data_IF_169631680652
#
_entry.id   IF_169631680652
#
_cell.length_a   1.000
_cell.length_b   1.000
_cell.length_c   1.000
_cell.angle_alpha   90.00
_cell.angle_beta   90.00
_cell.angle_gamma   90.00
#
_symmetry.space_group_name_H-M   'P 1'
#
loop_
_entity.id
_entity.type
_entity.pdbx_description
1 polymer ?
#
# COMPACT_ATOMS: atom_id res chain seq x y z
N UNK A 1 12.74 17.78 16.00
CA UNK A 1 13.74 16.76 16.17
C UNK A 1 15.29 16.52 15.73
N UNK A 2 15.74 16.08 16.44
CA UNK A 2 17.28 16.13 15.88
C UNK A 2 18.04 15.47 14.62
N UNK A 3 19.09 15.84 14.19
CA UNK A 3 19.35 15.24 12.74
C UNK A 3 19.72 13.57 12.89
N UNK A 4 20.14 13.39 13.68
CA UNK A 4 20.03 11.99 13.97
C UNK A 4 18.73 11.40 13.67
N UNK A 5 18.00 11.79 14.62
CA UNK A 5 16.57 10.80 14.50
C UNK A 5 16.05 11.17 13.20
N UNK A 6 16.21 12.38 12.10
CA UNK A 6 15.89 12.27 10.57
C UNK A 6 16.81 10.91 9.73
N UNK A 7 18.14 10.95 10.46
CA UNK A 7 18.84 10.25 9.26
C UNK A 7 18.14 8.76 9.68
N UNK A 8 18.08 8.09 10.71
CA UNK A 8 17.33 7.12 11.50
C UNK A 8 15.98 6.57 10.78
N UNK A 9 15.53 7.30 10.74
CA UNK A 9 13.80 7.42 10.47
C UNK A 9 14.25 7.03 8.35
N UNK A 10 15.00 8.09 7.91
CA UNK A 10 14.92 8.04 6.36
C UNK A 10 15.93 6.62 6.50
N UNK A 11 16.33 6.09 7.31
CA UNK A 11 17.70 4.43 6.97
C UNK A 11 16.63 3.81 7.30
N UNK A 12 15.78 3.80 8.22
CA UNK A 12 14.92 2.23 7.93
C UNK A 12 13.80 2.29 7.29
N UNK A 13 12.93 3.71 6.40
CA UNK A 13 12.55 3.69 5.39
C UNK A 13 13.22 3.02 3.88
N UNK A 14 14.44 3.32 3.71
CA UNK A 14 15.31 2.38 2.91
C UNK A 14 15.14 1.16 2.75
N UNK A 15 15.11 1.03 4.30
CA UNK A 15 15.45 -0.35 4.59
C UNK A 15 14.68 -1.52 4.62
N UNK A 16 13.52 -0.75 4.78
CA UNK A 16 12.23 -1.45 4.64
C UNK A 16 11.26 -1.66 3.25
N UNK A 17 10.86 -0.40 2.78
CA UNK A 17 10.59 -0.13 1.58
C UNK A 17 11.20 0.10 0.51
N UNK A 18 12.89 0.06 -0.07
CA UNK A 18 13.59 0.56 -1.27
C UNK A 18 14.06 -0.77 -1.22
N UNK A 19 15.14 -1.36 -0.40
CA UNK A 19 16.30 -1.92 -0.55
C UNK A 19 15.66 -3.59 -0.77
N UNK A 20 14.36 -4.11 0.09
CA UNK A 20 14.07 -5.43 -0.65
C UNK A 20 13.44 -5.58 -1.98
N UNK A 21 12.68 -4.15 -2.28
CA UNK A 21 11.97 -4.12 -3.64
C UNK A 21 13.12 -4.03 -5.08
N UNK A 22 14.64 -3.62 -4.63
CA UNK A 22 15.49 -3.27 -5.51
C UNK A 22 16.49 -4.80 -5.60
N UNK A 23 16.45 -5.16 -4.80
CA UNK A 23 17.07 -6.51 -4.33
C UNK A 23 16.35 -7.60 -5.14
N UNK A 24 14.88 -7.33 -5.76
CA UNK A 24 13.77 -8.52 -6.16
C UNK A 24 13.79 -8.13 -7.59
N UNK A 25 13.62 -6.57 -8.00
CA UNK A 25 13.90 -6.00 -9.07
C UNK A 25 15.39 -6.41 -10.09
N UNK A 26 16.26 -6.15 -9.20
CA UNK A 26 17.45 -6.24 -9.92
C UNK A 26 17.82 -7.35 -9.93
N UNK A 27 16.89 -8.39 -9.76
CA UNK A 27 17.09 -10.21 -9.30
C UNK A 27 18.77 -10.80 -8.29
N UNK A 28 18.84 -9.73 -7.54
CA UNK A 28 19.88 -10.20 -6.39
C UNK A 28 18.97 -11.39 -6.01
N UNK A 29 17.92 -11.50 -5.50
CA UNK A 29 17.52 -12.65 -4.95
C UNK A 29 16.48 -12.90 -5.54
N UNK A 30 15.78 -14.17 -5.73
CA UNK A 30 14.60 -14.60 -6.01
C UNK A 30 13.05 -14.45 -5.75
N UNK A 31 12.12 -14.44 -6.58
CA UNK A 31 10.70 -13.50 -6.60
C UNK A 31 10.41 -14.69 -5.31
N UNK A 32 10.69 -15.91 -4.94
CA UNK A 32 10.51 -16.60 -3.93
C UNK A 32 10.43 -15.76 -2.02
N UNK A 33 11.31 -15.03 -2.33
CA UNK A 33 11.63 -14.16 -1.17
C UNK A 33 10.72 -13.41 -0.87
N UNK A 34 9.78 -12.73 -1.49
CA UNK A 34 8.62 -11.79 -1.14
C UNK A 34 8.35 -12.19 0.15
N UNK A 35 7.25 -13.14 0.65
CA UNK A 35 7.21 -13.68 1.83
C UNK A 35 7.88 -13.33 2.71
N UNK A 36 9.52 -13.76 2.43
CA UNK A 36 10.58 -13.81 3.68
C UNK A 36 10.53 -11.67 3.88
N UNK A 37 11.00 -11.00 3.09
CA UNK A 37 11.03 -9.70 3.08
C UNK A 37 9.66 -9.13 4.02
N UNK A 38 8.57 -9.52 3.19
CA UNK A 38 7.55 -9.33 4.31
C UNK A 38 7.54 -9.54 5.71
N UNK A 39 7.59 -10.48 6.04
CA UNK A 39 7.69 -10.63 7.29
C UNK A 39 8.74 -9.93 8.01
N UNK A 40 10.20 -9.93 7.61
CA UNK A 40 11.28 -9.07 8.19
C UNK A 40 10.83 -7.37 8.04
N UNK A 41 9.92 -7.12 7.29
CA UNK A 41 9.52 -6.07 7.34
C UNK A 41 8.36 -5.25 8.47
N UNK A 42 7.52 -6.88 8.51
CA UNK A 42 6.64 -6.84 9.22
C UNK A 42 7.26 -6.64 10.74
N UNK A 43 8.28 -7.54 11.08
CA UNK A 43 8.88 -7.35 12.82
C UNK A 43 9.62 -6.61 13.04
N UNK A 44 10.19 -6.01 11.79
CA UNK A 44 11.29 -4.31 12.26
C UNK A 44 9.94 -3.35 12.24
N UNK A 45 8.66 -3.37 11.67
CA UNK A 45 7.90 -2.07 11.77
C UNK A 45 7.76 -2.41 12.97
N UNK A 46 7.34 -3.74 13.48
CA UNK A 46 6.56 -3.94 15.34
C UNK A 46 7.46 -3.37 15.97
N UNK A 47 9.32 -4.18 15.94
CA UNK A 47 9.60 -3.39 16.73
C UNK A 47 10.10 -2.26 17.27
N UNK A 48 9.87 -1.44 15.93
CA UNK A 48 9.63 -0.13 15.96
C UNK A 48 8.73 0.60 17.11
N UNK A 49 7.62 0.05 16.65
CA UNK A 49 6.44 0.36 17.29
C UNK A 49 6.70 0.04 18.77
N UNK A 50 6.80 -0.80 18.97
CA UNK A 50 6.57 -0.95 20.23
C UNK A 50 7.97 -0.72 21.24
N UNK A 51 8.97 -0.54 20.52
CA UNK A 51 10.33 0.94 21.44
C UNK A 51 9.64 1.94 21.88
N UNK A 52 8.65 2.38 20.80
CA UNK A 52 8.66 3.85 20.49
C UNK A 52 6.68 3.76 21.04
N UNK A 53 6.64 3.00 22.00
CA UNK A 53 5.26 2.55 22.76
C UNK A 53 4.07 3.54 21.81
N UNK A 54 4.02 3.18 20.65
CA UNK A 54 2.87 4.12 20.21
C UNK A 54 1.11 3.23 20.27
N UNK A 55 0.26 4.53 20.25
CA UNK A 55 -1.01 3.75 20.54
C UNK A 55 -1.86 3.53 19.45
N UNK A 56 -2.85 3.02 19.49
CA UNK A 56 -3.76 2.43 18.52
C UNK A 56 -4.12 3.46 17.48
N UNK A 57 -4.21 4.98 18.68
CA UNK A 57 -4.90 5.80 17.21
C UNK A 57 -3.55 6.76 16.69
N UNK A 58 -2.50 6.66 16.95
CA UNK A 58 -0.76 6.69 16.21
C UNK A 58 -0.75 5.44 14.90
N UNK A 59 -1.17 4.18 15.45
CA UNK A 59 -1.34 3.28 14.46
C UNK A 59 -2.64 3.43 13.53
N UNK A 60 -3.17 4.59 13.77
CA UNK A 60 -4.95 4.56 12.62
C UNK A 60 -5.70 3.07 12.94
N UNK A 61 -5.54 2.70 13.98
CA UNK A 61 -7.08 1.45 14.35
C UNK A 61 -7.87 2.79 15.24
N UNK A 62 -8.40 3.00 14.34
CA UNK A 62 -9.88 3.59 14.72
C UNK A 62 -11.13 3.51 14.25
N UNK A 63 -12.35 3.31 15.78
CA UNK A 63 -13.27 3.34 15.38
C UNK A 63 -14.14 4.58 15.61
N UNK A 64 -13.70 5.75 16.26
CA UNK A 64 -14.32 6.79 16.67
C UNK A 64 -15.11 7.52 15.68
N UNK A 65 -14.45 7.48 13.98
CA UNK A 65 -14.74 8.23 13.20
C UNK A 65 -15.07 7.64 11.86
N UNK A 66 -15.92 6.07 12.36
CA UNK A 66 -16.06 5.28 11.85
C UNK A 66 -17.25 5.84 10.66
N UNK A 67 -18.32 6.38 11.01
CA UNK A 67 -19.30 7.13 10.26
C UNK A 67 -19.11 8.17 9.55
N UNK A 68 -17.94 8.79 9.55
CA UNK A 68 -17.84 9.88 9.24
C UNK A 68 -16.55 9.65 7.90
N UNK A 69 -16.02 8.29 7.82
CA UNK A 69 -15.04 7.83 7.22
C UNK A 69 -15.93 7.13 6.15
N UNK A 70 -16.62 6.33 6.41
CA UNK A 70 -17.11 5.07 5.38
C UNK A 70 -17.60 5.62 4.15
N UNK A 71 -18.13 6.95 4.10
CA UNK A 71 -19.09 7.33 2.99
C UNK A 71 -17.64 7.52 2.25
N UNK A 72 -17.01 8.14 2.56
CA UNK A 72 -15.66 8.44 1.81
C UNK A 72 -14.89 7.31 1.31
N UNK A 73 -14.37 6.33 2.03
CA UNK A 73 -13.70 4.98 1.60
C UNK A 73 -14.57 4.55 0.38
N UNK A 74 -15.93 4.27 1.33
CA UNK A 74 -16.86 3.49 -0.02
C UNK A 74 -16.97 3.94 -1.76
N UNK A 75 -16.80 5.66 -1.41
CA UNK A 75 -17.09 6.43 -2.99
C UNK A 75 -16.11 6.07 -3.58
N UNK A 76 -14.54 6.17 -2.31
CA UNK A 76 -13.36 6.10 -3.33
C UNK A 76 -13.53 5.01 -4.20
N UNK A 77 -13.36 3.49 -3.53
CA UNK A 77 -13.64 2.41 -3.63
C UNK A 77 -14.54 1.63 -5.14
N UNK A 78 -15.92 2.52 -5.02
CA UNK A 78 -16.58 2.69 -5.97
C UNK A 78 -16.21 3.23 -7.44
N UNK A 79 -15.54 4.39 -7.42
CA UNK A 79 -15.13 5.40 -8.30
C UNK A 79 -13.80 4.19 -8.81
N UNK A 80 -12.89 3.91 -8.10
CA UNK A 80 -11.99 3.49 -8.42
C UNK A 80 -11.60 2.11 -9.42
N UNK A 81 -12.84 0.89 -8.54
CA UNK A 81 -13.12 -0.14 -9.08
C UNK A 81 -14.15 0.34 -10.88
N UNK A 82 -14.95 1.62 -10.95
CA UNK A 82 -15.30 2.08 -12.04
C UNK A 82 -14.48 2.25 -13.13
N UNK A 83 -13.21 2.99 -12.58
CA UNK A 83 -12.12 3.34 -13.05
C UNK A 83 -11.13 2.26 -13.33
N UNK A 84 -11.02 1.13 -13.09
CA UNK A 84 -10.40 0.15 -13.42
C UNK A 84 -10.99 -0.84 -14.77
N UNK A 85 -12.42 -0.82 -14.47
CA UNK A 85 -13.33 -1.48 -15.70
C UNK A 85 -13.16 -0.99 -17.16
N UNK A 86 -12.91 0.55 -16.77
CA UNK A 86 -12.72 1.36 -17.89
C UNK A 86 -11.31 1.29 -18.92
N UNK A 87 -9.91 1.21 -17.71
CA UNK A 87 -8.82 1.03 -18.24
C UNK A 87 -8.95 -0.57 -18.94
N UNK A 88 -9.52 -1.43 -18.02
CA UNK A 88 -9.49 -3.19 -18.61
C UNK A 88 -9.80 -2.88 -19.92
N UNK A 89 -11.15 -2.05 -20.30
CA UNK A 89 -11.14 -1.92 -21.45
C UNK A 89 -10.56 -1.73 -22.43
N UNK A 90 -10.01 -0.21 -22.39
CA UNK A 90 -9.57 0.51 -23.19
C UNK A 90 -8.15 -0.41 -23.62
N UNK A 91 -7.47 -1.01 -22.03
CA UNK A 91 -6.36 -2.09 -22.43
C UNK A 91 -6.64 -3.56 -23.38
N UNK A 92 -7.08 -3.48 -23.56
CA UNK A 92 -8.45 -5.06 -24.14
C UNK A 92 -7.55 -6.20 -23.30
N UNK A 93 -7.44 -6.06 -22.09
CA UNK A 93 -7.13 -7.27 -20.50
C UNK A 93 -7.81 -8.11 -20.94
N UNK A 94 -7.44 -9.32 -20.46
CA UNK A 94 -7.64 -10.79 -20.72
C UNK A 94 -8.31 -10.45 -19.42
N UNK A 95 -9.47 -11.07 -19.28
CA UNK A 95 -9.98 -10.99 -17.83
C UNK A 95 -9.80 -12.55 -17.03
N UNK A 96 -9.52 -12.47 -16.00
CA UNK A 96 -9.14 -13.75 -15.25
C UNK A 96 -10.29 -14.16 -14.91
N UNK A 97 -10.56 -15.72 -15.14
CA UNK A 97 -11.32 -16.35 -14.13
C UNK A 97 -11.29 -16.29 -13.00
N UNK A 98 -12.03 -16.02 -11.69
CA UNK A 98 -12.15 -16.24 -10.73
C UNK A 98 -12.33 -17.52 -9.77
N UNK A 99 -12.38 -18.51 -10.60
CA UNK A 99 -11.81 -19.62 -10.37
C UNK A 99 -10.44 -20.11 -10.58
N UNK A 100 -9.97 -19.54 -11.97
CA UNK A 100 -8.51 -19.53 -12.02
C UNK A 100 -7.33 -18.75 -10.82
N UNK A 101 -8.01 -18.39 -10.11
CA UNK A 101 -7.74 -17.32 -8.90
C UNK A 101 -8.15 -18.36 -7.62
N UNK A 102 -7.93 -18.96 -7.70
CA UNK A 102 -8.51 -19.98 -6.53
C UNK A 102 -8.91 -19.47 -5.02
N UNK A 103 -10.33 -19.62 -5.08
CA UNK A 103 -10.80 -19.16 -3.79
C UNK A 103 -9.76 -18.68 -2.15
N UNK A 104 -9.13 -19.37 -2.13
CA UNK A 104 -8.11 -19.99 -1.09
C UNK A 104 -7.56 -18.42 -1.28
N UNK A 105 -6.38 -18.27 -2.13
CA UNK A 105 -5.60 -17.06 -2.67
C UNK A 105 -6.79 -15.71 -2.64
N UNK A 106 -7.92 -15.77 -2.95
CA UNK A 106 -8.38 -14.60 -2.72
C UNK A 106 -9.13 -13.99 -1.07
N UNK A 107 -8.88 -14.88 -0.43
CA UNK A 107 -9.01 -14.49 1.41
C UNK A 107 -7.17 -14.16 1.59
N UNK A 108 -6.27 -14.54 1.18
CA UNK A 108 -5.03 -13.76 1.30
C UNK A 108 -5.37 -12.24 0.75
N UNK A 109 -5.90 -12.12 -0.05
CA UNK A 109 -5.42 -10.33 -0.19
C UNK A 109 -5.84 -9.65 1.11
N UNK A 110 -6.95 -9.72 1.82
CA UNK A 110 -7.36 -9.40 2.70
C UNK A 110 -6.15 -8.99 4.08
N UNK A 111 -5.70 -10.09 4.36
CA UNK A 111 -4.30 -9.98 5.18
C UNK A 111 -2.90 -8.99 4.21
N UNK A 112 -2.66 -9.64 3.37
CA UNK A 112 -1.88 -8.92 2.29
C UNK A 112 -1.68 -7.43 2.32
N UNK A 113 -3.20 -6.92 2.46
CA UNK A 113 -3.91 -5.51 2.36
C UNK A 113 -3.61 -4.96 3.21
N UNK A 114 -3.66 -5.79 4.62
CA UNK A 114 -3.65 -5.40 5.70
C UNK A 114 -2.46 -4.55 5.83
N UNK A 115 -1.72 -5.51 5.65
CA UNK A 115 0.24 -5.49 6.01
C UNK A 115 0.25 -4.52 5.03
N UNK A 116 -0.16 -4.05 4.22
CA UNK A 116 0.48 -2.66 2.74
C UNK A 116 -0.18 -1.75 3.69
N UNK A 117 -1.43 -1.64 3.83
CA UNK A 117 -2.14 -0.13 3.97
C UNK A 117 -1.07 0.10 5.67
N UNK A 118 -0.83 -0.82 6.54
CA UNK A 118 -0.65 -0.56 7.86
C UNK A 118 0.93 0.12 7.46
N UNK A 119 1.77 -0.64 6.83
CA UNK A 119 3.09 -0.23 6.50
C UNK A 119 3.16 1.47 5.90
N UNK A 120 2.12 1.59 4.91
CA UNK A 120 2.31 2.65 4.10
C UNK A 120 1.32 3.85 4.62
N UNK A 121 0.54 3.83 5.33
CA UNK A 121 -0.64 4.58 6.09
C UNK A 121 -0.27 4.70 7.39
N UNK A 122 -0.37 3.82 8.62
CA UNK A 122 -0.22 4.12 9.72
C UNK A 122 1.53 4.40 10.11
N UNK A 123 1.95 3.63 9.56
CA UNK A 123 3.59 3.22 10.02
C UNK A 123 4.31 4.41 8.93
N UNK A 124 4.36 4.36 7.50
CA UNK A 124 5.12 5.28 6.94
C UNK A 124 4.89 6.64 6.95
N UNK A 125 3.58 7.33 6.42
CA UNK A 125 3.08 8.11 6.83
C UNK A 125 3.56 8.92 7.96
N UNK A 126 3.29 8.45 9.01
CA UNK A 126 3.31 8.73 10.41
C UNK A 126 4.62 9.15 10.45
N UNK A 127 5.55 8.56 10.21
CA UNK A 127 7.14 8.51 10.14
C UNK A 127 7.42 9.68 9.43
N UNK A 128 7.09 9.99 7.97
CA UNK A 128 7.41 11.26 7.51
C UNK A 128 6.67 12.65 8.10
N UNK A 129 5.67 11.89 8.61
CA UNK A 129 5.17 13.52 9.24
C UNK A 129 6.30 13.94 10.44
N UNK A 130 7.35 13.22 11.55
CA UNK A 130 8.00 13.65 11.83
C UNK A 130 8.91 14.25 10.91
N UNK A 131 9.47 13.95 10.13
CA UNK A 131 10.66 14.84 9.39
C UNK A 131 9.99 15.94 8.72
N UNK A 132 9.18 16.09 7.97
CA UNK A 132 8.20 16.54 6.99
C UNK A 132 7.16 17.45 7.67
N UNK A 133 6.93 18.93 7.72
CA UNK A 133 5.95 19.77 7.77
C UNK A 133 4.72 19.99 6.73
N UNK A 134 5.68 19.44 5.37
CA UNK A 134 4.08 19.35 3.93
C UNK A 134 3.77 18.63 3.89
N UNK A 135 2.02 18.47 3.34
CA UNK A 135 1.10 17.44 3.33
C UNK A 135 1.52 16.55 2.04
N UNK A 136 1.65 17.60 1.05
CA UNK A 136 1.60 17.20 -0.68
C UNK A 136 3.38 16.42 -0.41
N UNK A 137 4.70 16.83 0.32
CA UNK A 137 5.42 16.09 0.04
C UNK A 137 5.61 14.73 1.02
N UNK A 138 4.98 14.46 2.12
CA UNK A 138 4.22 13.13 3.14
C UNK A 138 4.03 12.64 1.94
N UNK A 139 2.60 12.60 0.94
CA UNK A 139 1.61 11.73 -0.20
C UNK A 139 2.51 11.66 -1.43
N UNK A 140 3.20 12.87 -1.27
CA UNK A 140 3.98 12.58 -2.91
C UNK A 140 5.32 11.18 -2.30
N UNK A 141 5.96 11.11 -1.19
CA UNK A 141 7.12 10.16 -1.14
C UNK A 141 6.38 8.56 -0.71
N UNK A 142 5.38 8.82 0.02
CA UNK A 142 4.34 8.02 0.16
C UNK A 142 3.69 6.92 -0.91
N UNK A 143 3.29 8.29 -2.12
CA UNK A 143 2.74 7.44 -3.20
C UNK A 143 4.03 6.65 -4.08
N UNK A 144 5.11 7.51 -4.49
CA UNK A 144 6.33 7.04 -4.95
C UNK A 144 6.99 5.78 -4.32
N UNK A 145 6.77 5.56 -2.68
CA UNK A 145 7.53 4.36 -2.35
C UNK A 145 6.18 3.37 -2.70
N UNK A 146 4.59 3.38 -2.36
CA UNK A 146 3.38 2.54 -2.86
C UNK A 146 3.46 2.33 -4.02
N UNK A 147 3.72 2.96 -5.00
CA UNK A 147 4.51 2.72 -6.49
C UNK A 147 5.03 1.57 -6.59
N UNK A 148 6.13 1.74 -5.96
CA UNK A 148 7.77 1.33 -6.37
C UNK A 148 7.56 -0.37 -5.73
N UNK A 149 6.72 -0.85 -4.92
CA UNK A 149 6.51 -2.18 -5.09
C UNK A 149 6.09 -2.93 -5.77
N UNK A 150 5.45 -2.43 -7.00
CA UNK A 150 4.86 -2.93 -7.96
C UNK A 150 5.49 -3.34 -8.89
N UNK A 151 6.97 -2.71 -9.16
CA UNK A 151 7.94 -2.35 -10.30
C UNK A 151 8.26 -4.20 -10.13
N UNK A 152 8.62 -4.90 -9.25
CA UNK A 152 8.43 -6.34 -9.66
C UNK A 152 7.56 -7.19 -10.64
N UNK A 153 5.88 -6.87 -10.75
CA UNK A 153 5.09 -7.14 -11.55
C UNK A 153 5.65 -6.97 -12.87
N UNK A 154 5.39 -7.92 -14.04
CA UNK A 154 5.17 -7.32 -15.44
C UNK A 154 3.79 -6.37 -15.90
N UNK A 155 4.03 -6.08 -16.23
CA UNK A 155 3.30 -4.77 -16.71
C UNK A 155 3.66 -3.27 -16.29
N UNK A 156 4.79 -3.29 -15.90
CA UNK A 156 5.13 -2.21 -15.05
C UNK A 156 4.91 -0.36 -15.32
N UNK A 157 4.81 -0.58 -16.73
CA UNK A 157 4.36 0.36 -17.48
C UNK A 157 2.99 1.25 -17.47
N UNK A 158 2.65 0.19 -16.84
CA UNK A 158 1.18 0.37 -16.99
C UNK A 158 0.23 0.68 -15.17
N UNK A 159 1.44 -0.26 -14.69
CA UNK A 159 0.87 -0.35 -13.40
C UNK A 159 1.50 0.71 -12.17
N UNK A 160 2.57 1.01 -12.56
CA UNK A 160 3.34 2.17 -12.03
C UNK A 160 2.57 3.62 -11.86
N UNK A 161 2.02 3.91 -13.28
CA UNK A 161 0.75 4.99 -12.70
C UNK A 161 0.07 5.00 -12.11
N UNK A 162 -1.30 3.75 -12.38
CA UNK A 162 -2.60 3.43 -11.85
C UNK A 162 -2.07 3.63 -9.78
N UNK A 163 -1.26 2.65 -10.05
CA UNK A 163 -0.60 2.45 -8.15
C UNK A 163 -0.31 4.05 -7.76
N UNK A 164 0.52 4.72 -8.31
CA UNK A 164 1.09 6.24 -7.52
C UNK A 164 -0.09 6.79 -7.52
N UNK A 165 -1.05 6.82 -8.71
CA UNK A 165 -2.27 7.99 -8.46
C UNK A 165 -3.22 7.20 -7.18
N UNK A 166 -3.57 6.17 -7.71
CA UNK A 166 -4.06 4.88 -6.51
C UNK A 166 -3.60 5.73 -4.82
N UNK A 167 -2.38 5.55 -4.85
CA UNK A 167 -1.77 5.45 -3.83
C UNK A 167 -1.36 7.25 -3.11
N UNK A 168 -1.66 8.49 -4.15
CA UNK A 168 -1.65 9.58 -3.63
C UNK A 168 -3.29 9.98 -3.23
N UNK A 169 -4.16 9.12 -3.87
CA UNK A 169 -5.35 9.49 -3.18
C UNK A 169 -6.04 8.53 -1.66
N UNK A 170 -5.18 7.03 -1.78
CA UNK A 170 -4.94 6.84 -0.69
C UNK A 170 -4.32 7.64 0.68
N UNK A 171 -3.24 8.30 0.40
CA UNK A 171 -2.16 8.76 1.07
C UNK A 171 -3.64 9.78 1.55
N UNK A 172 -4.20 10.42 0.83
CA UNK A 172 -4.85 12.32 1.08
C UNK A 172 -6.02 11.43 1.78
N UNK A 173 -6.82 10.20 1.17
CA UNK A 173 -7.66 9.82 2.23
C UNK A 173 -7.57 9.73 3.80
N UNK A 174 -6.20 9.04 3.47
CA UNK A 174 -5.98 9.09 5.11
C UNK A 174 -5.80 9.93 5.84
N UNK A 175 -5.05 10.52 5.50
CA UNK A 175 -4.24 11.71 5.76
C UNK A 175 -5.39 12.83 6.39
N UNK A 176 -6.15 12.81 5.72
CA UNK A 176 -7.34 13.57 6.43
C UNK A 176 -8.76 12.44 7.42
N UNK A 177 -9.02 11.35 6.55
CA UNK A 177 -9.54 10.19 7.45
C UNK A 177 -8.97 9.22 7.91
N UNK A 178 -8.22 9.36 9.12
CA UNK A 178 -7.36 8.15 9.20
C UNK A 178 -8.57 7.01 9.84
N UNK A 179 -8.41 6.04 9.33
CA UNK A 179 -9.06 4.62 9.53
C UNK A 179 -8.44 3.75 8.99
N UNK A 180 -7.65 2.82 9.58
CA UNK A 180 -6.56 1.73 8.97
C UNK A 180 -7.52 0.46 8.48
N UNK A 181 -9.12 0.17 9.19
CA UNK A 181 -9.60 -1.05 8.81
C UNK A 181 -10.49 -0.57 7.35
N UNK A 182 -11.21 0.62 7.43
CA UNK A 182 -11.65 1.14 6.24
C UNK A 182 -10.90 1.00 4.88
N UNK A 183 -9.75 1.67 5.12
CA UNK A 183 -8.37 1.80 4.18
C UNK A 183 -8.19 0.10 3.50
N UNK A 184 -7.94 -0.62 4.52
CA UNK A 184 -7.75 -1.77 4.28
C UNK A 184 -8.59 -2.32 3.35
N UNK A 185 -10.47 -2.35 3.96
CA UNK A 185 -10.99 -3.18 2.95
C UNK A 185 -11.49 -2.04 1.42
N UNK A 186 -10.87 -0.86 1.84
CA UNK A 186 -10.88 -0.28 0.07
C UNK A 186 -10.02 -1.52 -0.69
N UNK A 187 -8.56 -0.76 -0.58
CA UNK A 187 -7.34 -1.25 -0.66
C UNK A 187 -7.88 -2.76 -1.28
N UNK A 188 -8.47 -3.63 -0.50
CA UNK A 188 -8.76 -5.21 -0.51
C UNK A 188 -9.45 -5.05 -1.58
N UNK A 189 -10.51 -4.47 -1.71
CA UNK A 189 -11.81 -4.41 -2.89
C UNK A 189 -11.46 -4.17 -4.00
N UNK A 190 -10.27 -3.09 -4.52
CA UNK A 190 -9.54 -2.31 -5.29
C UNK A 190 -8.65 -3.68 -6.21
N UNK A 191 -7.59 -3.86 -4.47
CA UNK A 191 -6.93 -5.17 -5.76
C UNK A 191 -7.09 -6.55 -5.97
N UNK A 192 -8.68 -6.86 -5.58
CA UNK A 192 -8.82 -7.78 -6.08
C UNK A 192 -9.75 -7.82 -7.08
N UNK A 193 -10.58 -6.67 -7.81
CA UNK A 193 -11.08 -6.12 -8.79
C UNK A 193 -9.76 -6.22 -9.90
N UNK A 194 -8.62 -5.26 -9.54
CA UNK A 194 -7.56 -5.02 -10.23
C UNK A 194 -6.66 -6.63 -11.26
N UNK A 195 -6.94 -7.36 -10.10
CA UNK A 195 -6.24 -8.74 -10.51
C UNK A 195 -6.77 -9.65 -11.10
N UNK A 196 -8.28 -9.59 -11.11
CA UNK A 196 -9.65 -10.21 -11.87
C UNK A 196 -9.71 -9.49 -12.79
N UNK A 197 -9.52 -8.05 -13.30
CA UNK A 197 -8.91 -7.50 -14.79
C UNK A 197 -7.82 -7.78 -15.49
N UNK A 198 -6.85 -8.53 -14.74
CA UNK A 198 -5.68 -8.70 -15.51
C UNK A 198 -4.60 -8.09 -15.11
N UNK A 199 -4.47 -6.81 -14.31
CA UNK A 199 -3.73 -5.80 -14.27
C UNK A 199 -2.43 -6.29 -13.74
N UNK A 200 -2.43 -7.62 -13.46
CA UNK A 200 -0.85 -7.91 -12.66
C UNK A 200 -0.33 -9.22 -13.73
N UNK A 201 -1.60 -9.30 -14.32
CA UNK A 201 -1.00 -10.49 -15.35
C UNK A 201 -0.12 -10.38 -16.75
N UNK A 202 -0.48 -8.69 -17.18
CA UNK A 202 -0.15 -8.28 -18.67
C UNK A 202 1.21 -9.54 -18.74
N UNK A 203 2.04 -9.75 -19.81
CA UNK A 203 3.19 -10.20 -20.39
C UNK A 203 3.29 -9.31 -21.73
#
# INVERSE_FOLDING_TARGET
MNTYSKRLIALQTFLIFVLPVLLLYFKVVSKDWIFFFLSLGALAIYGIIHHEHWTHEEMGLRHDNFKKSFPIYFWFTVLSIGVLFLLSFELELASINARDVLFQKLLLFLPISFFQEFAFRSFLMHRLQLIFKNVSTIVFINAVLFALIHIIYPGWNIIIPITFVGGIFFALIYYKYPNLFLTTLAHSAINITAVLLGFFSIQ
#
